data_IF_249225107390
#
_entry.id   IF_249225107390
#
_cell.length_a   1.000
_cell.length_b   1.000
_cell.length_c   1.000
_cell.angle_alpha   90.00
_cell.angle_beta   90.00
_cell.angle_gamma   90.00
#
_symmetry.space_group_name_H-M   'P 1'
#
loop_
_entity.id
_entity.type
_entity.pdbx_description
1 polymer ?
#
# COMPACT_ATOMS: atom_id res chain seq x y z
N UNK A 1 4.99 -6.37 -2.46
CA UNK A 1 4.29 -6.24 -3.41
C UNK A 1 4.56 -4.37 -4.28
N UNK A 2 4.67 -3.71 -3.09
CA UNK A 2 4.85 -2.02 -3.86
C UNK A 2 6.35 -2.18 -3.64
N UNK A 3 7.30 -2.53 -2.74
CA UNK A 3 8.96 -2.82 -3.05
C UNK A 3 8.98 -3.42 -4.15
N UNK A 4 8.37 -4.97 -4.26
CA UNK A 4 8.84 -5.44 -6.01
C UNK A 4 8.54 -4.69 -7.26
N UNK A 5 7.34 -4.48 -7.06
CA UNK A 5 7.18 -3.13 -8.24
C UNK A 5 7.76 -2.23 -8.75
N UNK A 6 8.63 -1.66 -7.63
CA UNK A 6 9.97 -0.78 -7.84
C UNK A 6 10.96 -1.37 -8.26
N UNK A 7 11.02 -2.46 -8.01
CA UNK A 7 12.56 -3.09 -8.34
C UNK A 7 12.48 -3.27 -10.06
N UNK A 8 11.10 -4.28 -10.02
CA UNK A 8 10.71 -4.41 -11.68
C UNK A 8 10.76 -3.35 -12.77
N UNK A 9 10.39 -1.81 -12.01
CA UNK A 9 10.43 -0.98 -13.14
C UNK A 9 11.51 -0.38 -13.32
N UNK A 10 12.54 -0.35 -12.14
CA UNK A 10 13.66 0.02 -12.02
C UNK A 10 14.88 -0.67 -12.92
N UNK A 11 14.24 -2.37 -12.76
CA UNK A 11 15.04 -3.04 -14.19
C UNK A 11 14.36 -2.64 -15.39
N UNK A 12 13.29 -2.42 -15.56
CA UNK A 12 12.72 -2.52 -17.19
C UNK A 12 13.37 -1.10 -17.50
N UNK A 13 13.83 -0.08 -16.70
CA UNK A 13 13.86 1.40 -17.24
C UNK A 13 15.62 1.21 -17.45
N UNK A 14 16.74 0.70 -16.77
CA UNK A 14 17.70 -0.14 -16.74
C UNK A 14 17.91 -0.52 -18.14
N UNK A 15 17.28 -1.95 -18.83
CA UNK A 15 17.06 -2.50 -19.64
C UNK A 15 16.52 -2.03 -21.43
N UNK A 16 16.00 -0.65 -21.09
CA UNK A 16 15.95 -0.01 -22.30
C UNK A 16 16.83 1.40 -22.33
N UNK A 17 18.02 1.52 -21.05
CA UNK A 17 19.22 2.68 -21.17
C UNK A 17 18.40 4.01 -21.07
N UNK A 18 17.25 3.77 -20.08
CA UNK A 18 17.16 4.92 -19.27
C UNK A 18 17.68 5.21 -17.92
N UNK A 19 17.93 5.92 -17.76
CA UNK A 19 18.72 6.78 -16.44
C UNK A 19 17.38 6.75 -15.38
N UNK A 20 17.20 6.15 -14.37
CA UNK A 20 16.79 6.53 -13.01
C UNK A 20 16.48 7.72 -12.66
N UNK A 21 16.37 8.85 -13.57
CA UNK A 21 15.86 9.83 -12.82
C UNK A 21 14.91 10.48 -11.55
N UNK A 22 13.50 9.47 -11.24
CA UNK A 22 12.87 9.55 -10.21
C UNK A 22 11.96 7.72 -10.30
N UNK A 23 12.04 8.18 -8.92
CA UNK A 23 11.26 6.25 -8.16
C UNK A 23 9.41 7.08 -8.65
N UNK A 24 9.05 6.32 -9.19
CA UNK A 24 7.62 6.09 -9.47
C UNK A 24 6.84 6.53 -8.29
N UNK A 25 5.65 7.61 -8.23
CA UNK A 25 4.56 7.51 -7.42
C UNK A 25 3.95 6.45 -7.31
N UNK A 26 3.32 5.52 -6.06
CA UNK A 26 2.53 4.90 -6.13
C UNK A 26 1.23 5.38 -5.31
N UNK A 27 0.39 5.48 -6.18
CA UNK A 27 -1.14 5.68 -5.29
C UNK A 27 -1.47 4.51 -5.35
N UNK A 28 -2.25 3.86 -4.10
CA UNK A 28 -3.06 3.01 -3.61
C UNK A 28 -4.07 3.23 -3.41
N UNK A 29 -5.34 2.78 -4.12
CA UNK A 29 -6.83 2.34 -3.75
C UNK A 29 -6.99 1.56 -3.17
N UNK A 30 -7.76 1.34 -1.88
CA UNK A 30 -8.68 0.37 -1.62
C UNK A 30 -9.95 0.08 -2.95
N UNK A 31 -9.91 -1.16 -1.99
CA UNK A 31 -11.23 -2.14 -3.52
C UNK A 31 -12.22 -2.35 -2.11
N UNK A 32 -13.59 -2.33 -2.82
CA UNK A 32 -14.89 -2.99 -1.58
C UNK A 32 -14.88 -4.37 -1.87
N UNK A 33 -14.11 -4.78 -2.83
CA UNK A 33 -14.47 -6.36 -2.90
C UNK A 33 -13.67 -7.27 -1.22
N UNK A 34 -13.02 -6.55 -0.81
CA UNK A 34 -12.38 -7.57 0.29
C UNK A 34 -13.42 -6.77 1.79
N UNK A 35 -14.40 -5.94 0.98
CA UNK A 35 -15.35 -5.83 2.39
C UNK A 35 -16.48 -7.03 3.10
N UNK A 36 -16.08 -7.31 4.26
CA UNK A 36 -17.78 -7.47 4.22
C UNK A 36 -19.07 -6.99 4.81
N UNK A 37 -19.67 -7.15 5.17
CA UNK A 37 -21.33 -7.29 5.23
C UNK A 37 -21.47 -6.04 6.85
N UNK A 38 -20.05 -6.51 7.48
CA UNK A 38 -19.69 -5.96 8.86
C UNK A 38 -19.17 -5.01 8.72
N UNK A 39 -19.69 -3.63 8.92
CA UNK A 39 -18.62 -2.33 8.59
C UNK A 39 -17.76 -2.25 10.00
N UNK A 40 -17.80 -2.79 11.19
CA UNK A 40 -16.93 -2.76 12.03
C UNK A 40 -15.72 -3.61 11.62
N UNK A 41 -15.64 -5.16 11.50
CA UNK A 41 -14.74 -5.36 10.65
C UNK A 41 -13.89 -5.02 9.53
N UNK A 42 -14.47 -4.33 8.55
CA UNK A 42 -13.93 -3.78 7.58
C UNK A 42 -13.34 -2.43 8.25
N UNK A 43 -13.48 -1.67 9.16
CA UNK A 43 -12.96 -0.43 9.98
C UNK A 43 -11.19 -1.04 10.43
N UNK A 44 -11.42 -2.48 10.63
CA UNK A 44 -9.85 -3.11 11.34
C UNK A 44 -8.93 -3.01 9.98
N UNK A 45 -9.76 -3.96 9.06
CA UNK A 45 -9.36 -4.30 7.93
C UNK A 45 -8.70 -3.25 6.83
N UNK A 46 -9.60 -2.19 6.95
CA UNK A 46 -8.86 -0.81 6.20
C UNK A 46 -7.64 0.04 6.85
N UNK A 47 -7.74 -0.13 8.39
CA UNK A 47 -6.42 0.30 9.19
C UNK A 47 -5.45 -0.44 9.04
N UNK A 48 -5.21 -2.03 9.04
CA UNK A 48 -4.35 -2.73 8.59
C UNK A 48 -3.91 -2.74 7.24
N UNK A 49 -4.98 -2.65 5.87
CA UNK A 49 -4.45 -2.34 4.95
C UNK A 49 -3.29 -0.69 4.60
N UNK A 50 -4.50 -0.08 5.07
CA UNK A 50 -3.13 1.04 5.61
C UNK A 50 -2.13 1.07 5.80
N UNK A 51 -1.62 0.19 7.24
CA UNK A 51 -0.38 0.35 7.13
C UNK A 51 0.28 -0.60 6.39
N UNK A 52 -0.21 -1.31 5.81
CA UNK A 52 0.59 -2.63 4.76
C UNK A 52 0.75 -1.51 3.52
N UNK A 53 0.02 -0.52 3.39
CA UNK A 53 0.29 0.46 1.91
C UNK A 53 1.50 1.55 2.50
N UNK A 54 1.36 2.14 3.61
CA UNK A 54 2.68 2.97 4.37
C UNK A 54 3.90 2.03 4.51
N UNK A 55 3.73 1.02 4.73
CA UNK A 55 5.17 0.22 4.87
C UNK A 55 5.50 -0.20 3.67
N UNK A 56 5.09 -0.50 2.84
CA UNK A 56 5.18 -1.05 0.98
C UNK A 56 5.62 0.22 0.70
N UNK A 57 5.68 1.21 1.15
CA UNK A 57 6.02 2.79 0.51
C UNK A 57 5.33 3.47 -0.25
N UNK A 58 3.96 2.96 -0.19
CA UNK A 58 3.20 4.05 -0.89
C UNK A 58 3.11 5.42 -1.13
N UNK A 59 3.22 6.22 -1.86
CA UNK A 59 3.06 7.97 -2.23
C UNK A 59 2.13 8.26 -1.59
N UNK A 60 0.89 8.30 -2.11
CA UNK A 60 -0.81 8.52 -1.82
C UNK A 60 -1.01 6.89 -1.44
N UNK A 61 -2.41 7.05 -0.58
CA UNK A 61 -3.49 6.18 -0.17
C UNK A 61 -4.71 6.76 -0.11
N UNK A 62 -5.45 5.73 -0.46
CA UNK A 62 -6.95 6.36 -0.72
C UNK A 62 -7.61 4.78 -0.13
N UNK A 63 -8.25 5.44 1.20
CA UNK A 63 -8.96 4.44 2.36
C UNK A 63 -10.54 4.64 2.15
N UNK A 64 -10.88 3.67 1.91
CA UNK A 64 -12.50 3.83 1.96
C UNK A 64 -13.54 3.73 3.09
N UNK A 65 -14.76 3.92 3.04
CA UNK A 65 -15.63 4.27 4.31
C UNK A 65 -15.74 2.69 4.08
N UNK A 66 -15.62 2.26 5.23
CA UNK A 66 -16.26 0.83 5.81
C UNK A 66 -17.75 0.20 5.28
N UNK A 67 -18.56 0.83 4.86
CA UNK A 67 -19.99 0.79 4.31
C UNK A 67 -19.83 0.81 2.87
N UNK A 68 -19.08 1.37 1.69
CA UNK A 68 -18.88 1.05 0.62
C UNK A 68 -19.47 0.39 0.12
N UNK A 69 -19.73 -0.98 0.53
CA UNK A 69 -20.22 -2.46 0.09
C UNK A 69 -21.70 -2.44 0.21
N UNK A 70 -21.94 -2.04 1.27
CA UNK A 70 -23.24 -1.90 1.68
C UNK A 70 -24.55 -0.83 1.31
N UNK A 71 -23.79 0.34 2.01
CA UNK A 71 -24.59 1.72 1.96
C UNK A 71 -23.82 2.94 1.50
N UNK A 72 -25.15 3.89 1.11
CA UNK A 72 -24.15 5.06 0.69
C UNK A 72 -23.21 5.46 2.24
N UNK A 73 -21.88 5.84 1.61
CA UNK A 73 -21.13 6.52 2.77
C UNK A 73 -21.19 7.49 3.84
N UNK A 74 -22.01 6.93 4.86
CA UNK A 74 -22.16 7.67 6.46
C UNK A 74 -20.91 8.87 6.03
N UNK A 75 -21.87 10.31 7.08
CA UNK A 75 -20.29 11.28 7.07
C UNK A 75 -19.79 10.59 8.16
N UNK A 76 -20.05 9.98 9.02
CA UNK A 76 -19.22 8.83 10.22
C UNK A 76 -18.15 7.97 9.38
N UNK A 77 -18.54 7.09 8.48
CA UNK A 77 -17.70 6.41 7.78
C UNK A 77 -16.31 7.13 7.12
N UNK A 78 -17.05 7.56 6.65
CA UNK A 78 -15.98 8.94 5.77
C UNK A 78 -14.79 9.63 6.32
N UNK A 79 -15.04 10.04 8.13
CA UNK A 79 -14.58 10.56 9.12
C UNK A 79 -13.52 9.92 9.94
N UNK A 80 -13.94 8.25 9.76
CA UNK A 80 -13.28 6.99 10.41
C UNK A 80 -11.93 6.82 9.30
N UNK A 81 -12.78 6.39 7.83
CA UNK A 81 -11.37 6.28 6.74
C UNK A 81 -10.24 7.60 6.85
N UNK A 82 -10.91 9.29 6.75
CA UNK A 82 -9.79 9.61 6.82
C UNK A 82 -8.39 9.78 7.85
N UNK A 83 -9.08 9.51 9.26
CA UNK A 83 -8.92 9.43 10.73
C UNK A 83 -7.64 8.69 10.81
N UNK A 84 -7.70 8.02 9.79
CA UNK A 84 -7.06 6.25 9.94
C UNK A 84 -5.68 6.98 9.13
N UNK A 85 -5.69 7.37 8.07
CA UNK A 85 -4.45 7.74 8.19
C UNK A 85 -3.84 8.96 8.56
N UNK A 86 -4.70 9.90 9.25
CA UNK A 86 -4.16 10.99 10.38
C UNK A 86 -3.40 10.40 11.41
N UNK A 87 -4.20 9.15 11.84
CA UNK A 87 -3.62 8.61 13.27
C UNK A 87 -2.04 8.02 12.89
N UNK A 88 -2.20 7.15 11.44
CA UNK A 88 -0.66 6.90 10.95
C UNK A 88 0.37 7.40 10.85
N UNK A 89 -0.26 8.95 10.42
CA UNK A 89 0.71 9.99 9.84
C UNK A 89 1.22 10.68 11.07
N UNK A 90 0.42 10.67 11.98
CA UNK A 90 0.33 11.94 13.43
C UNK A 90 1.31 10.82 14.99
N UNK A 91 0.84 10.12 14.92
CA UNK A 91 0.73 8.93 16.20
C UNK A 91 1.40 7.61 15.89
N UNK A 92 1.67 7.01 14.47
CA UNK A 92 2.19 5.40 14.72
C UNK A 92 4.13 5.92 14.64
N UNK A 93 4.51 6.93 14.53
CA UNK A 93 5.88 7.18 14.08
C UNK A 93 6.77 6.45 13.12
N UNK A 94 6.17 6.06 11.79
CA UNK A 94 6.23 5.19 11.20
C UNK A 94 6.91 6.13 9.83
N UNK A 95 6.44 7.44 9.84
CA UNK A 95 7.20 8.31 8.84
C UNK A 95 8.56 8.69 9.51
N UNK A 96 9.46 8.93 10.42
CA UNK A 96 10.08 8.71 10.79
C UNK A 96 11.44 8.31 9.81
N UNK A 97 11.67 7.47 9.73
CA UNK A 97 12.30 6.24 8.77
C UNK A 97 11.86 6.33 7.31
N UNK A 98 12.73 6.39 6.60
CA UNK A 98 12.36 5.95 4.89
C UNK A 98 11.96 5.05 4.44
N UNK A 99 12.12 3.64 5.05
CA UNK A 99 11.82 1.89 5.02
C UNK A 99 11.87 1.79 6.24
N UNK A 100 10.33 1.51 6.96
CA UNK A 100 10.59 0.67 8.56
C UNK A 100 10.84 -0.79 8.31
N UNK A 101 10.31 -1.07 7.14
CA UNK A 101 10.36 -2.73 6.79
C UNK A 101 11.52 -3.14 6.49
N UNK A 102 12.54 -2.49 5.65
CA UNK A 102 14.09 -2.25 5.52
C UNK A 102 15.21 -3.44 6.49
N UNK A 103 15.66 -4.56 5.89
CA UNK A 103 16.41 -5.39 6.69
C UNK A 103 15.57 -6.65 7.31
N UNK A 104 14.45 -6.33 6.99
CA UNK A 104 13.71 -7.60 7.90
C UNK A 104 13.84 -8.50 7.07
N UNK A 105 14.38 -10.03 7.27
CA UNK A 105 14.92 -10.89 6.47
C UNK A 105 13.45 -11.53 5.62
N UNK A 106 12.11 -11.91 6.15
CA UNK A 106 10.90 -12.32 6.09
C UNK A 106 10.59 -11.29 4.40
N UNK A 107 10.71 -10.01 5.01
CA UNK A 107 10.00 -9.08 3.55
C UNK A 107 11.00 -8.67 2.60
N UNK A 108 12.23 -9.26 3.09
CA UNK A 108 13.12 -8.68 2.19
C UNK A 108 12.93 -10.02 1.03
N UNK A 109 13.08 -11.14 1.62
CA UNK A 109 12.84 -12.94 0.73
C UNK A 109 11.27 -12.27 -0.13
N UNK A 110 10.85 -12.14 0.73
CA UNK A 110 9.12 -12.10 0.12
C UNK A 110 9.05 -11.16 -1.01
N UNK A 111 9.85 -10.01 -1.09
CA UNK A 111 9.52 -8.74 -1.76
C UNK A 111 10.66 -9.71 -3.13
N UNK A 112 11.49 -10.27 -3.41
CA UNK A 112 12.57 -10.66 -4.22
C UNK A 112 11.78 -11.87 -5.10
N UNK A 113 11.07 -12.87 -4.43
CA UNK A 113 10.42 -14.22 -4.68
C UNK A 113 9.25 -13.51 -5.56
N UNK A 114 8.28 -12.37 -5.04
CA UNK A 114 7.74 -11.55 -6.02
C UNK A 114 8.21 -10.99 -7.03
N UNK A 115 9.32 -10.57 -6.94
CA UNK A 115 9.91 -9.23 -8.33
C UNK A 115 10.43 -10.65 -9.04
N UNK A 116 11.04 -11.62 -8.75
CA UNK A 116 11.16 -12.59 -9.94
C UNK A 116 10.08 -12.95 -10.06
N UNK A 117 8.83 -13.62 -9.70
CA UNK A 117 7.85 -14.38 -10.33
C UNK A 117 7.07 -13.21 -11.48
N UNK A 118 6.90 -11.61 -11.14
CA UNK A 118 6.37 -10.80 -11.84
C UNK A 118 7.23 -10.96 -12.89
N UNK A 119 8.76 -10.52 -12.96
CA UNK A 119 9.38 -10.53 -13.89
C UNK A 119 9.64 -11.61 -15.05
N UNK A 120 9.43 -12.91 -14.58
CA UNK A 120 9.28 -14.09 -15.51
C UNK A 120 7.90 -14.37 -16.28
N UNK A 121 6.94 -13.62 -15.42
CA UNK A 121 5.86 -13.08 -16.13
C UNK A 121 5.27 -11.95 -17.32
N UNK A 122 6.51 -11.53 -17.43
CA UNK A 122 6.56 -10.12 -18.13
C UNK A 122 7.39 -10.46 -19.58
N UNK A 123 8.79 -11.79 -19.81
CA UNK A 123 9.46 -12.54 -20.53
C UNK A 123 8.87 -13.40 -21.76
#
# INVERSE_FOLDING_TARGET
KLRAIRLCLANLQKAYGLEVLQYPWLDVHFTSKVMDENPNTNMIKDTTMALAGILGGATRLTVLPANANTEQASGFTRRIARNVQHLLELESHLGKVVDPAAGSYYIEKLTGEIAEKAWNSLQ
#
